data_IF_328089436048
#
_entry.id   IF_328089436048
#
_cell.length_a   1.000
_cell.length_b   1.000
_cell.length_c   1.000
_cell.angle_alpha   90.00
_cell.angle_beta   90.00
_cell.angle_gamma   90.00
#
_symmetry.space_group_name_H-M   'P 1'
#
loop_
_entity.id
_entity.type
_entity.pdbx_description
1 polymer ?
#
# COMPACT_ATOMS: atom_id res chain seq x y z
N UNK A 1 -3.34 -23.22 -14.79
CA UNK A 1 -3.92 -22.99 -13.20
C UNK A 1 -3.53 -21.55 -13.00
N UNK A 2 -2.63 -20.74 -13.74
CA UNK A 2 -2.64 -19.44 -13.50
C UNK A 2 -3.19 -18.43 -14.22
N UNK A 3 -3.62 -19.02 -15.22
CA UNK A 3 -4.01 -18.27 -16.85
C UNK A 3 -6.02 -18.14 -15.98
N UNK A 4 -6.11 -19.19 -15.21
CA UNK A 4 -7.86 -19.71 -14.50
C UNK A 4 -7.82 -18.86 -13.49
N UNK A 5 -6.84 -18.92 -12.41
CA UNK A 5 -6.76 -17.36 -11.35
C UNK A 5 -7.15 -16.13 -12.16
N UNK A 6 -6.40 -15.47 -12.90
CA UNK A 6 -6.42 -14.31 -13.96
C UNK A 6 -7.68 -14.34 -14.50
N UNK A 7 -7.94 -15.69 -15.25
CA UNK A 7 -9.99 -14.90 -15.64
C UNK A 7 -10.90 -14.63 -14.63
N UNK A 8 -10.77 -15.78 -13.54
CA UNK A 8 -11.82 -15.34 -12.35
C UNK A 8 -11.25 -14.01 -11.30
N UNK A 9 -10.08 -13.81 -11.76
CA UNK A 9 -9.78 -12.31 -10.91
C UNK A 9 -10.31 -11.23 -11.74
N UNK A 10 -10.43 -11.54 -12.81
CA UNK A 10 -11.07 -10.34 -13.74
C UNK A 10 -12.63 -10.58 -13.94
N UNK A 11 -12.85 -11.35 -13.96
CA UNK A 11 -14.29 -11.78 -13.44
C UNK A 11 -15.22 -10.92 -12.23
N UNK A 12 -14.21 -10.96 -11.22
CA UNK A 12 -14.39 -10.52 -10.11
C UNK A 12 -14.22 -9.10 -9.62
N UNK A 13 -13.67 -8.21 -10.83
CA UNK A 13 -12.98 -6.74 -11.15
C UNK A 13 -12.23 -6.37 -10.24
N UNK A 14 -11.35 -7.08 -9.65
CA UNK A 14 -10.00 -6.90 -9.27
C UNK A 14 -9.23 -6.29 -9.84
N UNK A 15 -9.05 -4.48 -10.38
CA UNK A 15 -8.07 -4.10 -11.18
C UNK A 15 -6.57 -4.46 -10.51
N UNK A 16 -5.54 -4.29 -11.71
CA UNK A 16 -3.89 -3.87 -11.01
C UNK A 16 -3.62 -3.26 -9.40
N UNK A 17 -4.42 -2.31 -9.32
CA UNK A 17 -4.62 -1.73 -7.78
C UNK A 17 -5.01 -2.60 -6.54
N UNK A 18 -6.22 -3.41 -6.99
CA UNK A 18 -6.92 -3.95 -5.51
C UNK A 18 -6.10 -4.98 -5.56
N UNK A 19 -5.20 -5.80 -6.49
CA UNK A 19 -4.95 -7.10 -6.14
C UNK A 19 -3.61 -6.72 -5.79
N UNK A 20 -2.70 -5.46 -6.18
CA UNK A 20 -1.24 -5.42 -5.31
C UNK A 20 -1.33 -4.30 -4.16
N UNK A 21 -2.24 -3.52 -4.49
CA UNK A 21 -2.60 -2.64 -3.21
C UNK A 21 -3.26 -3.36 -1.76
N UNK A 22 -4.00 -4.83 -2.15
CA UNK A 22 -5.12 -4.39 -1.15
C UNK A 22 -5.25 -5.97 -0.87
N UNK A 23 -5.06 -6.62 -2.09
CA UNK A 23 -5.29 -8.29 -1.62
C UNK A 23 -3.79 -8.98 -1.27
N UNK A 24 -2.86 -8.98 -1.87
CA UNK A 24 -1.72 -8.71 -1.31
C UNK A 24 -0.76 -8.66 -0.24
N UNK A 25 -1.44 -7.72 0.12
CA UNK A 25 -0.65 -7.69 1.91
C UNK A 25 -2.01 -8.60 2.81
N UNK A 26 -2.77 -8.73 2.27
CA UNK A 26 -3.89 -9.88 3.21
C UNK A 26 -3.09 -11.27 3.22
N UNK A 27 -2.77 -11.43 1.63
CA UNK A 27 -2.45 -12.70 1.37
C UNK A 27 -0.94 -13.02 2.11
N UNK A 28 0.04 -12.05 1.75
CA UNK A 28 1.11 -12.11 3.47
C UNK A 28 0.91 -12.05 4.39
N UNK A 29 0.31 -11.53 4.75
CA UNK A 29 -0.36 -11.94 6.72
C UNK A 29 -0.85 -12.81 7.02
N UNK A 30 -1.35 -13.91 5.70
CA UNK A 30 -2.02 -15.34 6.67
C UNK A 30 -0.98 -16.40 6.20
N UNK A 31 -0.03 -15.58 5.37
CA UNK A 31 1.13 -17.17 4.38
C UNK A 31 1.77 -17.27 5.31
N UNK A 32 1.87 -16.88 6.65
CA UNK A 32 2.86 -17.69 7.85
C UNK A 32 1.94 -19.62 8.01
N UNK A 33 1.01 -19.19 8.24
CA UNK A 33 -0.52 -20.40 9.07
C UNK A 33 -0.32 -21.04 7.23
N UNK A 34 -0.78 -20.70 6.33
CA UNK A 34 -0.90 -21.33 5.05
C UNK A 34 0.52 -21.81 4.86
N UNK A 35 1.82 -21.88 4.91
CA UNK A 35 3.12 -22.59 5.56
C UNK A 35 3.13 -23.71 6.23
N UNK A 36 3.00 -23.36 7.53
CA UNK A 36 2.60 -24.29 8.22
C UNK A 36 1.77 -25.40 7.98
N UNK A 37 0.81 -25.07 7.70
CA UNK A 37 -0.42 -26.53 7.05
C UNK A 37 0.00 -27.13 6.12
N UNK A 38 0.63 -26.78 5.57
CA UNK A 38 1.25 -27.62 3.63
C UNK A 38 2.47 -27.88 4.44
N UNK A 39 3.24 -27.56 5.22
CA UNK A 39 4.36 -28.41 5.54
C UNK A 39 3.78 -29.56 6.16
N UNK A 40 3.08 -29.39 7.48
CA UNK A 40 2.54 -30.23 8.32
C UNK A 40 1.65 -31.37 8.16
N UNK A 41 0.83 -31.06 6.96
CA UNK A 41 -0.33 -31.50 6.41
C UNK A 41 0.30 -31.85 5.10
N UNK A 42 0.76 -32.49 4.37
CA UNK A 42 0.85 -32.51 2.63
C UNK A 42 -0.20 -32.85 1.88
N UNK A 43 -0.70 -33.92 2.26
CA UNK A 43 -2.12 -34.18 1.84
C UNK A 43 -3.12 -32.68 1.56
N UNK A 44 -2.83 -32.13 2.00
CA UNK A 44 -3.49 -30.40 1.52
C UNK A 44 -3.03 -29.85 0.40
N UNK A 45 -1.95 -30.03 -0.37
CA UNK A 45 -1.60 -30.01 -1.27
C UNK A 45 -2.69 -30.73 -2.75
N UNK A 46 -2.88 -31.39 -2.42
CA UNK A 46 -4.26 -32.41 -3.31
C UNK A 46 -5.34 -31.46 -3.24
N UNK A 47 -5.23 -30.81 -2.57
CA UNK A 47 -6.81 -30.07 -1.80
C UNK A 47 -6.79 -28.37 -2.76
N UNK A 48 -5.56 -28.17 -2.92
CA UNK A 48 -5.37 -26.82 -2.47
C UNK A 48 -5.97 -25.71 -3.74
N UNK A 49 -5.90 -26.32 -4.88
CA UNK A 49 -6.92 -25.98 -6.08
C UNK A 49 -8.11 -25.65 -5.96
N UNK A 50 -8.93 -26.56 -5.00
CA UNK A 50 -10.15 -26.94 -5.28
C UNK A 50 -10.75 -26.34 -3.35
N UNK A 51 -9.74 -25.84 -2.59
CA UNK A 51 -10.08 -24.70 -1.78
C UNK A 51 -9.88 -23.09 -2.11
N UNK A 52 -8.80 -22.85 -3.08
CA UNK A 52 -8.15 -21.86 -3.44
C UNK A 52 -9.34 -21.46 -4.45
N UNK A 53 -10.15 -22.33 -5.26
CA UNK A 53 -11.27 -22.09 -6.11
C UNK A 53 -12.07 -21.48 -5.08
N UNK A 54 -12.55 -22.14 -3.78
CA UNK A 54 -13.85 -22.15 -3.00
C UNK A 54 -13.91 -20.80 -2.31
N UNK A 55 -12.70 -20.13 -1.90
CA UNK A 55 -11.90 -19.09 -1.40
C UNK A 55 -12.36 -17.82 -2.17
N UNK A 56 -12.30 -18.00 -3.49
CA UNK A 56 -12.46 -16.92 -4.50
C UNK A 56 -14.27 -16.64 -4.85
N UNK A 57 -14.42 -17.98 -4.84
CA UNK A 57 -15.96 -18.30 -5.45
C UNK A 57 -17.15 -17.41 -4.21
N UNK A 58 -16.43 -18.09 -2.89
CA UNK A 58 -16.96 -17.65 -1.29
C UNK A 58 -16.88 -16.30 -1.12
N UNK A 59 -15.89 -15.16 -2.12
CA UNK A 59 -15.50 -13.40 -1.86
C UNK A 59 -14.82 -13.76 -1.03
N UNK A 60 -13.93 -14.82 -0.28
CA UNK A 60 -13.06 -14.18 1.14
C UNK A 60 -11.86 -13.56 0.47
N UNK A 61 -11.15 -13.91 -0.19
CA UNK A 61 -10.53 -12.90 -1.41
C UNK A 61 -10.63 -11.65 -1.18
N UNK A 62 -11.97 -10.91 -1.64
CA UNK A 62 -12.93 -9.57 -1.72
C UNK A 62 -12.58 -9.13 -0.50
N UNK A 63 -13.16 -9.70 0.44
CA UNK A 63 -13.36 -9.73 2.18
C UNK A 63 -11.93 -9.66 2.42
N UNK A 64 -10.99 -10.41 2.28
CA UNK A 64 -9.50 -9.85 2.18
C UNK A 64 -8.74 -8.47 2.37
N UNK A 65 -9.14 -8.38 0.89
CA UNK A 65 -8.66 -6.65 0.30
C UNK A 65 -9.51 -5.85 1.12
N UNK A 66 -10.56 -6.04 1.33
CA UNK A 66 -11.30 -5.11 2.29
C UNK A 66 -10.94 -4.86 3.35
N UNK A 67 -10.68 -5.29 4.13
CA UNK A 67 -10.37 -5.53 5.33
C UNK A 67 -8.58 -5.00 5.76
N UNK A 68 -7.61 -5.07 4.44
CA UNK A 68 -6.78 -4.76 4.37
C UNK A 68 -6.82 -3.44 4.54
N UNK A 69 -7.64 -2.80 3.40
CA UNK A 69 -7.60 -1.74 2.94
C UNK A 69 -8.31 -0.86 4.37
N UNK A 70 -9.23 -1.12 5.03
CA UNK A 70 -9.77 -1.03 6.11
C UNK A 70 -8.59 -0.52 7.56
N UNK A 71 -7.97 -1.37 7.44
CA UNK A 71 -6.85 -0.84 8.31
C UNK A 71 -5.54 -0.40 7.69
N UNK A 72 -5.65 -0.51 6.63
CA UNK A 72 -4.75 0.92 6.09
C UNK A 72 -5.02 2.69 6.31
N UNK A 73 -6.56 2.43 6.08
CA UNK A 73 -7.07 3.19 5.77
C UNK A 73 -7.19 4.23 7.57
N UNK A 74 -7.58 3.33 8.57
CA UNK A 74 -7.56 3.87 9.57
C UNK A 74 -5.66 4.35 10.36
N UNK A 75 -4.88 3.59 9.67
CA UNK A 75 -3.70 4.30 10.07
C UNK A 75 -3.27 5.12 9.25
N UNK A 76 -4.21 5.71 8.30
CA UNK A 76 -3.71 7.08 7.52
C UNK A 76 -4.47 8.08 8.27
N UNK A 77 -5.98 7.66 8.91
CA UNK A 77 -6.00 8.97 9.94
C UNK A 77 -5.66 9.42 10.52
N UNK A 78 -4.98 8.22 11.28
CA UNK A 78 -4.00 8.50 12.89
C UNK A 78 -2.89 9.17 12.33
N UNK A 79 -1.94 8.91 11.39
CA UNK A 79 -0.93 9.45 10.79
C UNK A 79 -1.15 10.58 10.43
N UNK A 80 -2.26 11.17 9.79
CA UNK A 80 -2.69 12.59 9.51
C UNK A 80 -1.21 13.00 8.31
N UNK A 81 -0.67 14.07 8.52
CA UNK A 81 0.02 14.76 7.81
C UNK A 81 1.44 13.88 7.49
N UNK A 82 1.20 12.60 8.19
CA UNK A 82 2.88 11.90 7.88
C UNK A 82 2.69 11.34 6.20
N UNK A 83 1.17 11.00 6.04
CA UNK A 83 1.47 10.14 5.34
C UNK A 83 0.05 10.22 3.69
N UNK A 84 -0.04 9.59 3.13
CA UNK A 84 -1.65 10.08 2.61
C UNK A 84 -1.20 11.30 1.81
N UNK A 85 -2.67 11.23 1.77
CA UNK A 85 -3.25 12.88 1.09
C UNK A 85 -2.83 14.32 1.65
N UNK A 86 -3.00 14.17 2.78
CA UNK A 86 -2.47 15.27 4.00
C UNK A 86 -0.83 15.23 4.07
N UNK A 87 0.12 14.09 3.76
CA UNK A 87 1.28 14.24 3.81
C UNK A 87 1.67 15.23 2.10
N UNK A 88 0.80 14.89 1.08
CA UNK A 88 0.85 15.22 -0.38
C UNK A 88 0.95 16.77 -0.31
N UNK A 89 -0.09 17.18 0.57
CA UNK A 89 -0.32 18.45 0.94
C UNK A 89 0.24 19.28 1.71
N UNK A 90 0.75 18.54 2.70
CA UNK A 90 2.14 19.47 3.51
C UNK A 90 3.36 19.52 2.32
N UNK A 91 3.58 18.67 1.36
CA UNK A 91 4.87 19.30 0.84
C UNK A 91 4.46 20.55 -0.39
N UNK A 92 2.89 20.80 -0.37
CA UNK A 92 2.95 22.04 -0.69
C UNK A 92 3.34 23.40 -0.03
N UNK A 93 3.23 23.18 1.38
CA UNK A 93 3.47 24.08 2.54
C UNK A 93 5.41 25.35 1.85
N UNK A 94 4.61 26.24 2.10
CA UNK A 94 6.39 26.94 2.33
C UNK A 94 7.02 26.57 3.53
N UNK A 95 6.54 26.13 4.50
CA UNK A 95 7.41 25.88 5.46
C UNK A 95 8.13 24.24 5.36
N UNK A 96 7.45 23.39 4.54
CA UNK A 96 7.78 22.20 4.57
C UNK A 96 9.32 22.45 3.40
N UNK A 97 10.53 21.88 3.71
CA UNK A 97 11.80 21.55 2.83
C UNK A 97 11.71 20.70 1.95
N UNK A 98 10.91 19.90 2.13
CA UNK A 98 11.44 18.41 1.15
C UNK A 98 11.24 18.83 -0.36
N UNK A 99 10.63 19.50 -0.47
CA UNK A 99 10.54 19.74 -2.17
C UNK A 99 11.28 21.54 -2.58
N UNK A 100 12.46 21.47 -3.03
CA UNK A 100 13.05 22.45 -3.39
C UNK A 100 11.89 24.00 -3.90
N UNK A 101 12.33 25.03 -3.32
CA UNK A 101 11.70 26.04 -3.48
C UNK A 101 11.17 26.58 -4.62
N UNK A 102 12.41 26.71 -5.58
CA UNK A 102 11.67 27.00 -7.34
C UNK A 102 10.70 25.57 -7.46
N UNK A 103 11.18 24.48 -7.71
CA UNK A 103 10.20 23.21 -7.89
C UNK A 103 8.90 23.54 -7.68
N UNK A 104 8.49 23.80 -6.18
CA UNK A 104 7.11 24.40 -5.30
C UNK A 104 6.50 25.45 -5.83
N UNK A 105 7.55 26.97 -6.44
CA UNK A 105 6.86 27.89 -6.97
C UNK A 105 6.24 27.45 -8.38
N UNK A 106 6.72 26.57 -9.49
CA UNK A 106 6.14 26.01 -10.52
C UNK A 106 5.37 25.52 -10.48
N UNK A 107 4.93 23.82 -9.28
CA UNK A 107 3.53 23.55 -8.81
C UNK A 107 2.68 24.46 -8.17
N UNK A 108 2.74 25.29 -7.89
CA UNK A 108 1.70 26.48 -7.37
C UNK A 108 1.06 27.19 -8.65
N UNK A 109 2.23 28.22 -9.43
CA UNK A 109 1.69 28.53 -10.30
C UNK A 109 1.00 27.70 -11.44
N UNK A 110 1.08 26.64 -11.32
CA UNK A 110 0.20 25.49 -12.30
C UNK A 110 -1.24 25.02 -11.81
N UNK A 111 -1.00 25.24 -10.38
CA UNK A 111 -2.42 25.02 -9.91
C UNK A 111 -3.79 26.34 -9.85
N UNK A 112 -2.82 27.16 -9.49
CA UNK A 112 -3.43 28.61 -9.63
C UNK A 112 -3.60 28.82 -11.21
N UNK A 113 -3.18 28.53 -12.14
CA UNK A 113 -3.25 28.82 -13.70
C UNK A 113 -4.48 27.73 -13.97
N UNK A 114 -4.47 26.79 -13.20
CA UNK A 114 -6.27 26.19 -13.31
C UNK A 114 -7.53 26.31 -12.32
N UNK A 115 -6.87 27.75 -11.91
CA UNK A 115 -8.26 27.70 -11.06
C UNK A 115 -7.92 27.82 -9.15
N UNK A 116 -7.38 26.67 -8.84
CA UNK A 116 -7.06 26.51 -7.64
C UNK A 116 -6.36 27.62 -6.56
N UNK A 117 -7.43 27.94 -5.41
CA UNK A 117 -6.84 28.77 -4.83
C UNK A 117 -5.75 28.01 -3.66
N UNK A 118 -4.70 29.01 -3.77
CA UNK A 118 -3.31 28.37 -2.86
C UNK A 118 -3.03 29.22 -1.90
N UNK A 119 -2.60 29.72 -0.78
CA UNK A 119 -2.43 30.62 0.09
C UNK A 119 -1.37 31.20 -0.43
N UNK A 120 -1.06 32.23 0.48
CA UNK A 120 -0.25 33.28 -0.34
C UNK A 120 1.14 32.92 1.53
N UNK A 121 2.56 33.17 1.51
CA UNK A 121 3.48 32.85 2.37
C UNK A 121 3.14 33.83 3.69
N UNK A 122 2.23 34.57 3.85
CA UNK A 122 1.31 35.77 4.54
C UNK A 122 0.15 35.27 5.36
N UNK A 123 -0.53 34.36 4.67
CA UNK A 123 -1.79 33.71 5.10
C UNK A 123 -1.66 32.23 5.76
N UNK A 124 -0.20 31.49 5.14
CA UNK A 124 0.34 30.54 6.06
C UNK A 124 0.84 30.84 7.20
N UNK A 125 1.19 31.70 7.20
CA UNK A 125 1.97 32.43 8.60
C UNK A 125 0.82 32.71 9.86
N UNK A 126 -0.47 33.26 9.31
CA UNK A 126 -1.30 33.36 10.05
C UNK A 126 -2.01 32.54 10.66
N UNK A 127 -2.71 31.13 9.34
CA UNK A 127 -3.02 30.02 10.22
C UNK A 127 -2.70 29.28 9.07
N UNK A 128 -1.91 28.53 10.10
CA UNK A 128 -1.19 27.35 9.18
C UNK A 128 -2.41 26.08 8.70
N UNK A 129 -3.20 26.21 9.56
CA UNK A 129 -4.55 25.31 9.94
C UNK A 129 -4.94 25.19 8.40
N UNK A 130 -5.95 26.46 8.23
CA UNK A 130 -6.19 26.68 7.27
C UNK A 130 -5.40 26.68 5.78
N UNK A 131 -4.50 27.22 5.67
CA UNK A 131 -3.44 27.09 4.48
C UNK A 131 -3.36 25.58 4.01
N UNK A 132 -3.06 24.49 5.20
CA UNK A 132 -3.25 23.40 5.17
C UNK A 132 -4.46 22.38 4.33
N UNK A 133 -5.51 23.20 5.08
CA UNK A 133 -6.72 22.90 4.23
C UNK A 133 -6.89 23.15 2.59
N UNK A 134 -6.26 24.46 2.41
CA UNK A 134 -6.36 24.82 1.06
C UNK A 134 -5.65 23.85 0.03
N UNK A 135 -4.24 23.45 0.45
CA UNK A 135 -3.20 22.56 -0.03
C UNK A 135 -3.88 21.30 -0.19
N UNK A 136 -4.34 20.64 1.03
CA UNK A 136 -5.31 19.56 0.99
C UNK A 136 -6.13 19.78 -0.75
N UNK A 137 -7.26 20.48 -0.43
CA UNK A 137 -8.11 20.82 -1.73
C UNK A 137 -7.29 20.69 -2.74
N UNK A 138 -5.73 21.33 -3.29
CA UNK A 138 -5.60 21.66 -4.36
C UNK A 138 -5.17 20.30 -4.64
N UNK A 139 -4.84 19.24 -3.70
CA UNK A 139 -3.95 17.88 -4.30
C UNK A 139 -5.51 16.75 -4.47
N UNK A 140 -6.53 16.93 -4.07
CA UNK A 140 -7.71 16.64 -4.36
C UNK A 140 -8.02 17.09 -6.06
N UNK A 141 -7.93 18.32 -5.92
CA UNK A 141 -8.23 18.73 -7.36
C UNK A 141 -7.25 18.26 -8.54
N UNK A 142 -5.98 17.66 -8.24
CA UNK A 142 -5.08 17.43 -8.93
C UNK A 142 -4.90 15.99 -8.97
N UNK A 143 -5.50 15.24 -7.80
CA UNK A 143 -6.05 13.98 -8.56
C UNK A 143 -7.24 13.45 -8.93
N UNK A 144 -7.78 14.41 -9.58
CA UNK A 144 -9.38 14.33 -9.96
C UNK A 144 -8.98 14.47 -11.51
N UNK A 145 -7.94 15.32 -11.48
CA UNK A 145 -7.38 15.53 -13.10
C UNK A 145 -6.40 15.03 -13.64
N UNK A 146 -6.12 14.44 -12.80
CA UNK A 146 -4.74 12.95 -13.00
C UNK A 146 -5.63 12.10 -13.31
N UNK A 147 -6.57 11.73 -13.29
CA UNK A 147 -7.12 9.98 -13.00
C UNK A 147 -7.20 9.38 -14.10
N UNK A 148 -6.47 10.18 -15.70
CA UNK A 148 -7.17 9.82 -16.94
C UNK A 148 -5.61 9.08 -17.51
N UNK A 149 -5.00 10.32 -17.36
CA UNK A 149 -3.22 9.98 -16.93
C UNK A 149 -2.59 8.98 -16.60
N UNK A 150 -3.38 8.77 -15.03
CA UNK A 150 -2.71 8.11 -13.82
C UNK A 150 -2.61 6.36 -14.62
N UNK A 151 -3.35 6.04 -14.82
CA UNK A 151 -3.94 4.38 -15.47
C UNK A 151 -2.50 3.92 -15.69
N UNK A 152 -1.93 4.47 -17.08
CA UNK A 152 -0.96 4.00 -17.67
C UNK A 152 1.01 4.29 -17.15
N UNK A 153 0.99 5.38 -16.01
CA UNK A 153 1.82 6.13 -15.33
C UNK A 153 2.37 5.37 -14.34
N UNK A 154 3.99 5.77 -14.05
CA UNK A 154 4.63 5.77 -13.03
C UNK A 154 3.80 6.23 -11.57
N UNK A 155 3.09 7.19 -11.96
CA UNK A 155 2.00 7.62 -10.79
C UNK A 155 1.45 6.50 -10.05
N UNK A 156 0.97 5.74 -10.79
CA UNK A 156 -0.06 4.49 -10.38
C UNK A 156 0.81 3.52 -9.99
N UNK A 157 1.84 2.91 -9.93
CA UNK A 157 2.95 2.61 -9.24
C UNK A 157 3.39 3.31 -7.94
N UNK A 158 4.01 4.08 -8.25
CA UNK A 158 3.98 4.95 -6.40
C UNK A 158 2.66 4.62 -5.79
N UNK A 159 1.51 4.66 -6.55
CA UNK A 159 0.52 4.72 -5.32
C UNK A 159 -0.24 2.86 -5.06
N UNK A 160 -0.13 2.30 -6.20
CA UNK A 160 0.34 0.68 -5.68
C UNK A 160 1.40 0.43 -4.12
N UNK A 161 2.42 1.05 -4.84
CA UNK A 161 3.41 0.66 -3.73
C UNK A 161 3.11 1.43 -2.05
N UNK A 162 2.51 2.69 -2.18
CA UNK A 162 2.09 3.00 -0.80
C UNK A 162 0.85 2.26 -0.40
N UNK A 163 -0.13 2.43 -0.93
CA UNK A 163 -1.12 1.07 -0.75
C UNK A 163 -0.83 -0.16 -0.35
N UNK A 164 0.04 -0.59 -0.76
CA UNK A 164 0.43 -2.21 -0.52
C UNK A 164 1.50 -2.09 1.24
N UNK A 165 2.39 -0.69 1.11
CA UNK A 165 2.87 -0.40 2.44
C UNK A 165 2.19 0.13 3.65
N UNK A 166 0.92 1.25 2.91
CA UNK A 166 0.15 1.08 4.44
C UNK A 166 -0.86 0.39 5.22
N UNK A 167 -1.31 -0.77 3.91
CA UNK A 167 -2.34 -1.87 4.27
C UNK A 167 -1.32 -2.70 5.02
N UNK A 168 -0.11 -2.91 4.69
CA UNK A 168 0.76 -4.13 5.09
C UNK A 168 0.88 -3.71 6.34
N UNK A 169 1.23 -2.27 6.59
CA UNK A 169 1.39 -1.89 8.27
C UNK A 169 0.18 -1.98 9.08
N UNK A 170 -1.23 -1.96 8.37
CA UNK A 170 -2.19 -1.79 9.09
C UNK A 170 -2.85 -3.05 9.53
N UNK A 171 -2.26 -3.90 9.33
CA UNK A 171 -2.47 -5.47 9.10
C UNK A 171 -1.44 -6.36 10.30
N UNK A 172 0.00 -5.54 10.62
CA UNK A 172 0.48 -5.95 11.58
C UNK A 172 0.31 -6.62 12.77
N UNK A 173 -0.94 -5.81 13.55
CA UNK A 173 -1.02 -6.46 14.70
C UNK A 173 -1.79 -7.98 14.20
N UNK A 174 -2.41 -8.61 13.21
CA UNK A 174 -3.37 -9.68 13.31
C UNK A 174 -1.61 -10.71 12.31
N UNK A 175 -0.62 -9.99 11.55
CA UNK A 175 0.55 -10.97 11.64
C UNK A 175 1.08 -11.34 12.44
N UNK A 176 1.30 -10.79 13.25
CA UNK A 176 1.81 -10.93 14.74
C UNK A 176 1.35 -12.04 15.39
N UNK A 177 -0.12 -11.95 15.72
CA UNK A 177 -1.18 -13.10 16.34
C UNK A 177 -0.58 -14.44 15.33
N UNK A 178 -1.16 -14.27 13.97
CA UNK A 178 -1.32 -15.38 13.10
C UNK A 178 0.54 -16.51 13.34
N UNK A 179 1.17 -15.33 13.73
CA UNK A 179 2.56 -15.59 13.55
C UNK A 179 2.57 -16.93 14.66
N UNK A 180 2.77 -15.79 15.98
CA UNK A 180 2.68 -16.44 17.40
C UNK A 180 1.79 -17.63 17.64
N UNK A 181 0.43 -17.79 16.52
CA UNK A 181 -0.25 -18.68 17.05
C UNK A 181 0.57 -19.89 15.87
N UNK A 182 0.91 -19.37 14.83
CA UNK A 182 1.69 -20.51 13.76
C UNK A 182 2.73 -20.82 14.72
N UNK A 183 3.68 -20.68 15.41
CA UNK A 183 5.08 -21.27 16.23
C UNK A 183 4.00 -21.94 17.06
N UNK A 184 3.68 -21.46 17.80
CA UNK A 184 2.83 -22.40 18.79
C UNK A 184 2.28 -23.44 18.64
N UNK A 185 1.57 -23.75 17.49
CA UNK A 185 1.26 -24.84 17.07
C UNK A 185 2.44 -25.71 16.29
N UNK A 186 3.18 -25.04 15.21
CA UNK A 186 4.61 -25.49 15.37
C UNK A 186 5.07 -26.58 16.44
N UNK A 187 5.73 -25.62 17.59
CA UNK A 187 5.93 -26.41 18.63
C UNK A 187 4.84 -27.77 19.07
N UNK A 188 3.96 -27.52 18.88
CA UNK A 188 3.07 -28.69 19.97
C UNK A 188 2.89 -29.72 18.79
N UNK A 189 2.75 -29.41 17.23
CA UNK A 189 2.77 -30.68 16.12
C UNK A 189 4.48 -31.62 16.71
N UNK A 190 5.42 -31.07 17.07
CA UNK A 190 6.48 -31.63 17.32
C UNK A 190 6.30 -32.11 18.45
N UNK A 191 5.91 -31.66 19.71
CA UNK A 191 5.48 -32.10 21.21
C UNK A 191 5.10 -33.33 21.31
N UNK A 192 3.78 -33.18 20.13
CA UNK A 192 2.77 -34.52 20.55
C UNK A 192 3.08 -35.29 19.55
N UNK A 193 4.14 -34.75 18.66
CA UNK A 193 4.50 -35.95 16.92
C UNK A 193 5.87 -37.40 17.63
N UNK A 194 6.02 -37.05 19.42
CA UNK A 194 7.07 -37.69 19.62
C UNK A 194 8.65 -37.69 19.30
N UNK A 195 8.85 -36.62 18.88
CA UNK A 195 10.60 -35.88 19.08
C UNK A 195 11.11 -36.94 18.20
N UNK A 196 10.63 -37.95 17.09
CA UNK A 196 11.38 -38.14 15.93
C UNK A 196 12.31 -36.86 15.34
N UNK A 197 13.71 -37.53 14.86
CA UNK A 197 14.78 -36.51 13.84
C UNK A 197 13.93 -36.33 12.64
N UNK A 198 13.03 -36.72 12.15
CA UNK A 198 12.59 -35.70 10.89
C UNK A 198 11.70 -35.06 11.31
N UNK A 199 10.93 -34.98 12.65
CA UNK A 199 9.68 -33.77 12.75
C UNK A 199 10.52 -33.06 13.92
N UNK A 200 11.50 -33.41 14.09
CA UNK A 200 12.68 -31.92 15.11
C UNK A 200 12.82 -31.07 14.13
N UNK A 201 13.96 -31.78 13.27
CA UNK A 201 14.03 -30.96 11.94
C UNK A 201 13.22 -30.24 11.21
N UNK A 202 12.06 -30.89 10.90
CA UNK A 202 11.25 -29.83 9.97
C UNK A 202 10.14 -28.90 11.36
N UNK A 203 9.85 -29.27 12.37
CA UNK A 203 10.02 -28.11 13.21
C UNK A 203 10.99 -26.76 13.14
N UNK A 204 12.22 -27.42 13.54
CA UNK A 204 13.25 -26.26 13.88
C UNK A 204 13.59 -25.40 12.66
N UNK A 205 13.40 -25.99 11.75
CA UNK A 205 13.34 -25.33 9.91
C UNK A 205 12.45 -24.20 10.05
N UNK A 206 10.98 -24.64 10.49
CA UNK A 206 10.00 -23.69 10.13
C UNK A 206 10.05 -22.88 10.74
N UNK A 207 10.03 -23.54 12.73
CA UNK A 207 9.90 -22.35 13.34
C UNK A 207 11.30 -21.14 13.20
N UNK A 208 12.30 -21.80 12.62
CA UNK A 208 13.14 -20.23 12.59
C UNK A 208 12.76 -19.69 11.61
N UNK A 209 12.67 -20.32 10.52
CA UNK A 209 11.86 -19.20 9.44
C UNK A 209 10.34 -18.41 9.73
N UNK A 210 9.54 -18.97 10.53
CA UNK A 210 8.60 -18.51 10.88
C UNK A 210 9.20 -17.25 12.06
N UNK A 211 10.11 -17.52 12.73
CA UNK A 211 10.98 -16.54 13.69
C UNK A 211 11.67 -15.55 12.80
N UNK A 212 12.06 -15.63 11.95
CA UNK A 212 12.73 -14.86 10.86
C UNK A 212 11.89 -13.82 10.30
N UNK A 213 10.77 -14.34 9.65
CA UNK A 213 9.03 -13.28 9.20
C UNK A 213 8.54 -12.35 10.43
N UNK A 214 9.04 -12.77 12.12
CA UNK A 214 8.09 -12.00 12.86
C UNK A 214 9.09 -10.89 13.10
N UNK A 215 10.17 -11.21 12.47
CA UNK A 215 11.09 -9.83 13.19
C UNK A 215 11.28 -9.43 11.91
N UNK A 216 11.27 -9.34 10.88
CA UNK A 216 10.52 -8.66 9.91
C UNK A 216 9.37 -7.88 9.98
N UNK A 217 8.44 -8.56 10.60
CA UNK A 217 7.16 -7.63 11.17
C UNK A 217 7.69 -6.95 11.96
N UNK A 218 8.22 -6.87 12.73
CA UNK A 218 8.62 -6.41 14.06
C UNK A 218 9.06 -4.93 13.58
N UNK A 219 10.55 -5.58 12.96
CA UNK A 219 11.77 -4.47 12.86
C UNK A 219 11.40 -3.52 11.65
N UNK A 220 11.49 -4.25 10.40
CA UNK A 220 10.90 -3.83 9.19
C UNK A 220 9.54 -2.85 8.67
N UNK A 221 8.67 -3.38 9.13
CA UNK A 221 7.25 -3.26 8.57
C UNK A 221 7.09 -2.17 9.78
N UNK A 222 7.43 -0.51 9.71
CA UNK A 222 7.28 0.05 10.47
C UNK A 222 6.78 1.81 10.10
N UNK A 223 6.67 2.51 10.82
CA UNK A 223 6.20 3.83 10.45
C UNK A 223 6.57 4.63 9.27
N UNK A 224 8.56 4.69 9.26
CA UNK A 224 9.47 4.71 8.02
C UNK A 224 8.85 3.81 6.82
N UNK A 225 8.77 2.89 7.06
CA UNK A 225 8.63 1.87 5.63
C UNK A 225 7.08 2.51 4.99
N UNK A 226 6.05 2.99 5.74
CA UNK A 226 5.36 3.46 5.04
C UNK A 226 5.55 5.44 5.13
N UNK A 227 5.78 6.10 5.17
CA UNK A 227 6.17 7.53 5.18
C UNK A 227 6.93 7.51 4.09
N UNK A 228 8.25 6.65 3.25
CA UNK A 228 8.84 6.53 2.44
C UNK A 228 8.18 6.93 1.16
N UNK A 229 7.53 5.37 0.99
CA UNK A 229 6.45 4.75 -0.45
C UNK A 229 5.37 6.32 0.06
N UNK A 230 4.63 7.08 0.70
CA UNK A 230 3.77 8.19 0.91
C UNK A 230 4.30 9.51 0.50
N UNK A 231 5.97 9.54 0.65
CA UNK A 231 7.02 10.33 -0.34
C UNK A 231 6.75 10.47 -1.09
N UNK A 232 7.07 9.19 -2.04
CA UNK A 232 7.61 8.88 -3.16
C UNK A 232 6.01 9.12 -3.87
N UNK A 233 5.11 8.76 -3.51
CA UNK A 233 3.69 8.96 -3.80
C UNK A 233 3.23 10.52 -4.00
N UNK A 234 3.67 11.09 -2.74
CA UNK A 234 3.27 12.75 -3.14
C UNK A 234 3.75 13.43 -4.12
N UNK A 235 5.39 12.88 -3.96
CA UNK A 235 6.24 13.79 -5.15
C UNK A 235 5.93 13.04 -6.92
N UNK A 236 5.23 12.08 -6.88
CA UNK A 236 5.27 12.05 -8.24
C UNK A 236 3.97 12.27 -8.81
N UNK A 237 3.05 12.39 -7.77
CA UNK A 237 1.65 13.16 -7.70
C UNK A 237 1.88 14.60 -8.12
N UNK A 238 2.71 15.49 -7.31
CA UNK A 238 2.89 16.78 -7.57
C UNK A 238 3.96 17.00 -8.60
N UNK A 239 4.46 16.54 -9.33
CA UNK A 239 4.81 16.46 -10.25
C UNK A 239 4.25 16.44 -11.38
N UNK A 240 3.07 15.94 -11.57
CA UNK A 240 1.99 16.15 -12.62
C UNK A 240 1.63 17.61 -13.03
N UNK A 241 2.13 18.25 -12.52
CA UNK A 241 1.59 19.45 -12.56
C UNK A 241 2.53 20.17 -13.80
N UNK A 242 3.95 19.30 -14.11
CA UNK A 242 5.14 19.81 -14.41
C UNK A 242 4.80 19.00 -16.10
N UNK A 243 4.52 17.89 -15.97
CA UNK A 243 4.11 16.73 -17.43
C UNK A 243 2.93 17.17 -18.25
N UNK A 244 1.80 18.11 -17.43
CA UNK A 244 0.73 18.51 -18.17
C UNK A 244 0.83 19.86 -18.86
N UNK A 245 2.37 20.73 -18.19
CA UNK A 245 2.62 22.11 -18.80
C UNK A 245 3.18 21.44 -20.03
N UNK A 246 4.20 20.71 -20.15
CA UNK A 246 5.03 20.08 -21.34
C UNK A 246 4.00 19.73 -22.80
N UNK A 247 3.17 18.93 -22.20
CA UNK A 247 2.04 18.52 -23.25
C UNK A 247 1.04 19.96 -24.10
N UNK A 248 0.97 20.61 -23.01
CA UNK A 248 0.22 21.94 -23.28
C UNK A 248 0.64 22.45 -24.42
N UNK A 249 2.17 22.65 -23.71
CA UNK A 249 2.85 23.62 -24.83
C UNK A 249 3.08 22.97 -26.29
N UNK A 250 3.52 22.01 -26.14
CA UNK A 250 3.77 20.50 -27.47
C UNK A 250 2.19 20.72 -28.42
N UNK A 251 1.33 21.05 -28.03
CA UNK A 251 -0.05 20.91 -28.43
C UNK A 251 -0.43 22.43 -29.33
N UNK A 252 0.02 23.59 -28.96
CA UNK A 252 -0.03 24.56 -29.32
C UNK A 252 1.21 25.16 -30.10
N UNK A 253 2.08 24.47 -30.14
CA UNK A 253 3.85 24.31 -30.64
C UNK A 253 2.80 23.70 -32.24
N UNK A 254 2.28 22.54 -32.25
CA UNK A 254 2.09 21.64 -33.16
C UNK A 254 0.28 22.41 -33.90
N UNK A 255 -0.19 23.29 -33.47
CA UNK A 255 -1.62 23.68 -33.64
C UNK A 255 -1.11 24.82 -34.59
N UNK A 256 0.03 25.05 -35.25
CA UNK A 256 -0.07 26.51 -35.68
C UNK A 256 0.78 26.20 -37.48
#
# INVERSE_FOLDING_TARGET
>A
MAMAIEAIMKELNFDRYDRNARLRPALFTILPMLVLVAIWYPKIWSLFGALASLLVTCGVTFLLAQLARQRGRRLEDRWKSAIGRSHSAKLLSYDDPTLPAATKARYHAYLSSHGVVLPTVQQERRDAAKAHDQYLSAVIWLLEHTRQNASKSLLLDENIAYGFRRNLRGLKPFALIILAVALAADVALVWWGGWTSPKLETGVVLGGGLALVALIWIFYITKPFVEDASLAYGQRLLAQCELTGATAYAQVLSGS
#
